data_IF_303377354204
#
_entry.id   IF_303377354204
#
_cell.length_a   1.000
_cell.length_b   1.000
_cell.length_c   1.000
_cell.angle_alpha   90.00
_cell.angle_beta   90.00
_cell.angle_gamma   90.00
#
_symmetry.space_group_name_H-M   'P 1'
#
loop_
_entity.id
_entity.type
_entity.pdbx_description
1 polymer ?
#
# COMPACT_ATOMS: atom_id res chain seq x y z
N UNK A 1 -0.06 16.13 -19.71
CA UNK A 1 -0.36 14.64 -18.73
C UNK A 1 -1.47 14.12 -17.97
N UNK A 2 -2.12 15.69 -17.89
CA UNK A 2 -3.55 14.99 -17.64
C UNK A 2 -4.70 14.23 -18.23
N UNK A 3 -4.61 14.40 -19.70
CA UNK A 3 -5.29 13.05 -20.83
C UNK A 3 -4.76 11.84 -20.69
N UNK A 4 -3.30 11.75 -20.10
CA UNK A 4 -3.18 10.17 -19.97
C UNK A 4 -3.16 9.91 -19.16
N UNK A 5 -2.60 10.79 -17.90
CA UNK A 5 -3.41 9.70 -16.38
C UNK A 5 -4.98 9.63 -16.13
N UNK A 6 -5.93 10.06 -17.22
CA UNK A 6 -7.20 9.55 -17.18
C UNK A 6 -7.27 8.78 -18.12
N UNK A 7 -6.42 8.65 -18.97
CA UNK A 7 -6.52 6.87 -19.70
C UNK A 7 -5.95 5.93 -19.35
N UNK A 8 -4.80 5.73 -18.35
CA UNK A 8 -4.69 5.49 -17.64
C UNK A 8 -5.26 4.43 -16.42
N UNK A 9 -6.04 5.71 -15.69
CA UNK A 9 -7.55 5.28 -15.11
C UNK A 9 -8.65 4.61 -15.65
N UNK A 10 -8.75 4.89 -16.16
CA UNK A 10 -10.14 4.00 -17.45
C UNK A 10 -9.69 2.79 -17.56
N UNK A 11 -8.33 2.49 -17.80
CA UNK A 11 -7.62 1.33 -18.67
C UNK A 11 -7.38 0.10 -16.98
N UNK A 12 -6.95 0.98 -15.65
CA UNK A 12 -6.19 -0.25 -14.72
C UNK A 12 -7.82 -0.05 -13.88
N UNK A 13 -8.61 0.82 -13.49
CA UNK A 13 -9.74 0.71 -12.50
C UNK A 13 -9.79 -0.43 -12.21
N UNK A 14 -9.77 -1.77 -12.78
CA UNK A 14 -10.11 -2.83 -12.38
C UNK A 14 -9.63 -3.69 -11.50
N UNK A 15 -7.98 -3.72 -12.03
CA UNK A 15 -6.64 -3.52 -11.18
C UNK A 15 -6.73 -3.01 -9.33
N UNK A 16 -7.34 -1.51 -9.87
CA UNK A 16 -6.93 -0.66 -8.59
C UNK A 16 -7.90 -1.68 -7.36
N UNK A 17 -9.15 -1.78 -8.31
CA UNK A 17 -10.22 -2.02 -7.07
C UNK A 17 -10.12 -3.50 -6.45
N UNK A 18 -9.36 -4.47 -7.24
CA UNK A 18 -8.41 -5.41 -6.85
C UNK A 18 -7.56 -5.50 -5.84
N UNK A 19 -6.67 -4.83 -5.91
CA UNK A 19 -5.81 -4.52 -5.23
C UNK A 19 -6.61 -3.84 -4.18
N UNK A 20 -7.56 -3.25 -3.97
CA UNK A 20 -7.91 -2.37 -3.02
C UNK A 20 -8.81 -3.38 -2.14
N UNK A 21 -9.60 -4.16 -2.94
CA UNK A 21 -9.66 -5.31 -2.15
C UNK A 21 -9.21 -6.55 -1.37
N UNK A 22 -7.99 -6.58 -1.80
CA UNK A 22 -7.12 -7.04 -1.03
C UNK A 22 -6.31 -6.69 0.24
N UNK A 23 -5.79 -5.36 -0.05
CA UNK A 23 -5.68 -4.49 0.58
C UNK A 23 -6.59 -3.83 2.22
N UNK A 24 -7.57 -4.11 2.08
CA UNK A 24 -8.84 -3.79 2.66
C UNK A 24 -8.52 -5.28 3.58
N UNK A 25 -8.89 -6.27 2.61
CA UNK A 25 -8.84 -7.30 3.22
C UNK A 25 -8.03 -8.09 4.28
N UNK A 26 -6.80 -7.59 4.00
CA UNK A 26 -5.25 -8.03 5.05
C UNK A 26 -5.86 -6.90 6.29
N UNK A 27 -6.40 -5.58 6.10
CA UNK A 27 -6.54 -4.71 7.32
C UNK A 27 -8.14 -5.51 7.91
N UNK A 28 -8.95 -5.71 7.49
CA UNK A 28 -9.93 -6.24 8.07
C UNK A 28 -9.62 -7.99 8.62
N UNK A 29 -8.79 -8.38 8.57
CA UNK A 29 -8.08 -9.78 8.74
C UNK A 29 -7.27 -9.72 9.84
N UNK A 30 -6.40 -8.64 10.19
CA UNK A 30 -5.41 -8.09 11.20
C UNK A 30 -7.00 -7.85 11.99
N UNK A 31 -7.97 -6.57 12.00
CA UNK A 31 -8.73 -6.25 13.13
C UNK A 31 -9.97 -7.55 13.70
N UNK A 32 -9.92 -8.32 12.56
CA UNK A 32 -10.87 -9.81 13.48
C UNK A 32 -10.01 -10.68 13.90
N UNK A 33 -8.85 -11.09 13.75
CA UNK A 33 -7.57 -11.56 14.39
C UNK A 33 -7.47 -11.06 16.11
N UNK A 34 -7.22 -9.74 15.94
CA UNK A 34 -7.05 -8.99 16.89
C UNK A 34 -7.98 -8.70 17.84
N UNK A 35 -9.26 -8.96 18.04
CA UNK A 35 -10.33 -8.90 18.18
C UNK A 35 -10.53 -10.62 18.97
N UNK A 36 -9.78 -11.50 18.76
CA UNK A 36 -9.86 -13.01 19.37
C UNK A 36 -8.75 -12.83 20.12
N UNK A 37 -7.88 -12.04 19.83
CA UNK A 37 -6.29 -12.56 20.57
C UNK A 37 -6.32 -11.02 21.85
N UNK A 38 -6.63 -12.00 22.94
CA UNK A 38 -6.09 -10.77 24.31
C UNK A 38 -4.32 -10.37 23.76
N UNK A 39 -3.49 -9.43 23.62
CA UNK A 39 -2.41 -8.71 23.29
C UNK A 39 -2.13 -8.43 24.93
N UNK A 40 -1.18 -8.93 25.12
CA UNK A 40 -0.10 -8.24 26.48
C UNK A 40 0.39 -7.49 25.87
N UNK A 41 -0.15 -6.41 25.74
CA UNK A 41 0.76 -5.00 25.25
C UNK A 41 2.08 -4.58 26.13
N UNK A 42 2.70 -5.88 26.82
CA UNK A 42 3.66 -4.93 27.99
C UNK A 42 4.80 -4.41 27.12
N UNK A 43 5.08 -4.83 26.23
CA UNK A 43 6.29 -4.57 25.38
C UNK A 43 6.06 -2.56 24.50
N UNK A 44 5.86 -1.75 24.93
CA UNK A 44 5.69 -0.58 24.05
C UNK A 44 7.18 -0.58 23.25
N UNK A 45 6.36 -0.43 21.78
CA UNK A 45 7.49 -0.38 20.81
C UNK A 45 7.57 0.71 20.99
N UNK A 46 9.00 1.22 21.81
CA UNK A 46 9.52 2.79 21.44
C UNK A 46 9.86 2.82 19.94
N UNK A 47 9.27 4.26 19.61
CA UNK A 47 9.74 3.96 18.37
C UNK A 47 10.97 4.29 17.87
N UNK A 48 11.37 2.97 16.94
CA UNK A 48 12.31 3.64 16.54
C UNK A 48 13.02 4.82 16.12
N UNK A 49 14.00 5.56 16.13
CA UNK A 49 14.67 6.72 15.10
C UNK A 49 15.01 6.23 13.75
N UNK A 50 13.60 6.33 13.54
CA UNK A 50 14.13 5.98 12.17
C UNK A 50 14.02 7.84 11.17
N UNK A 51 14.86 7.77 10.12
CA UNK A 51 15.07 9.26 9.57
C UNK A 51 13.95 8.79 8.24
N UNK A 52 13.41 9.54 7.44
CA UNK A 52 12.75 9.84 6.73
C UNK A 52 12.72 8.90 5.62
N UNK A 53 14.27 8.96 5.16
CA UNK A 53 15.10 8.19 3.59
C UNK A 53 15.25 7.03 4.22
N UNK A 54 15.21 6.26 5.37
CA UNK A 54 15.01 5.00 5.98
C UNK A 54 13.81 4.22 5.48
N UNK A 55 12.52 5.15 6.22
CA UNK A 55 11.00 4.70 6.01
C UNK A 55 10.97 4.79 4.38
N UNK A 56 11.25 5.55 3.31
CA UNK A 56 11.14 5.82 2.22
C UNK A 56 11.66 4.75 1.67
N UNK A 57 13.12 4.32 2.32
CA UNK A 57 13.49 3.03 1.40
C UNK A 57 12.91 1.56 1.78
N UNK A 58 12.47 1.92 2.74
CA UNK A 58 11.70 0.57 3.08
C UNK A 58 10.22 0.41 2.22
N UNK A 59 9.52 1.37 2.25
CA UNK A 59 8.59 1.67 1.71
C UNK A 59 8.83 0.83 0.16
N UNK A 60 9.22 2.00 -0.26
CA UNK A 60 9.58 1.96 -1.99
C UNK A 60 10.17 0.19 -2.22
N UNK A 61 11.13 -0.40 -1.37
CA UNK A 61 11.58 -1.25 -1.30
C UNK A 61 10.56 -2.92 -1.24
N UNK A 62 9.43 -2.53 -0.36
CA UNK A 62 8.15 -2.99 -0.26
C UNK A 62 7.59 -3.14 -1.75
N UNK A 63 7.01 -1.71 -2.16
CA UNK A 63 6.27 -1.35 -3.29
C UNK A 63 6.96 -2.24 -4.93
N UNK A 64 8.08 -1.97 -4.61
CA UNK A 64 9.45 -2.69 -5.59
C UNK A 64 8.88 -4.19 -5.63
N UNK A 65 8.97 -5.03 -4.55
CA UNK A 65 8.85 -6.18 -4.55
C UNK A 65 7.50 -6.22 -4.74
N UNK A 66 6.42 -6.20 -4.85
CA UNK A 66 4.78 -6.56 -4.96
C UNK A 66 4.74 -6.27 -6.50
N UNK A 67 5.32 -4.93 -6.89
CA UNK A 67 5.21 -4.63 -8.28
C UNK A 67 6.01 -6.13 -9.42
N UNK A 68 7.29 -6.14 -8.62
CA UNK A 68 8.18 -7.27 -9.13
C UNK A 68 7.61 -8.95 -9.19
N UNK A 69 6.63 -8.75 -8.09
CA UNK A 69 7.12 -10.81 -7.83
C UNK A 69 5.56 -10.96 -9.09
N UNK A 70 4.61 -9.93 -9.68
CA UNK A 70 4.06 -10.14 -10.90
C UNK A 70 4.23 -11.15 -11.49
N UNK A 71 5.62 -10.98 -12.06
CA UNK A 71 6.18 -11.98 -13.03
C UNK A 71 5.71 -13.52 -12.34
N UNK A 72 5.72 -13.90 -11.24
CA UNK A 72 4.86 -15.47 -10.40
C UNK A 72 3.44 -15.16 -10.71
N UNK A 73 2.95 -14.82 -11.68
CA UNK A 73 1.79 -14.98 -11.99
C UNK A 73 0.91 -14.06 -10.99
N UNK A 74 1.05 -13.07 -10.49
CA UNK A 74 0.31 -12.38 -9.83
C UNK A 74 0.05 -13.04 -8.14
N UNK A 75 0.27 -13.99 -7.97
CA UNK A 75 -0.14 -14.39 -6.73
C UNK A 75 0.48 -13.83 -5.37
N UNK A 76 1.91 -13.54 -5.40
CA UNK A 76 2.77 -12.72 -4.50
C UNK A 76 2.57 -11.30 -4.42
N UNK A 77 2.28 -10.82 -5.31
CA UNK A 77 1.81 -9.47 -5.42
C UNK A 77 0.27 -9.68 -4.34
N UNK A 78 -0.59 -9.90 -4.37
CA UNK A 78 -1.68 -10.20 -3.70
C UNK A 78 -1.28 -10.66 -2.26
N UNK A 79 -0.71 -11.78 -2.01
CA UNK A 79 -0.27 -12.22 -0.53
C UNK A 79 1.17 -10.91 0.21
N UNK A 80 1.48 -10.18 -0.47
CA UNK A 80 2.51 -8.86 -0.20
C UNK A 80 2.05 -7.82 -0.04
N UNK A 81 0.37 -7.98 -0.81
CA UNK A 81 -0.48 -6.44 -0.75
C UNK A 81 -1.41 -6.88 0.55
N UNK A 82 -2.27 -8.16 0.60
CA UNK A 82 -2.37 -8.29 2.25
C UNK A 82 -1.82 -8.44 2.85
N UNK A 83 -0.20 -8.92 3.14
CA UNK A 83 0.07 -8.81 4.00
C UNK A 83 0.87 -7.38 4.30
N UNK A 84 0.80 -6.35 3.84
CA UNK A 84 0.68 -4.99 4.01
C UNK A 84 -0.37 -4.17 4.52
N UNK A 85 -1.74 -4.92 4.23
CA UNK A 85 -3.11 -4.20 4.84
C UNK A 85 -3.46 -4.87 6.59
N UNK A 86 -2.25 -6.11 6.63
CA UNK A 86 -2.74 -7.05 7.49
C UNK A 86 -1.70 -5.86 8.81
N UNK A 87 -0.46 -5.78 8.16
CA UNK A 87 -0.05 -5.25 9.01
C UNK A 87 0.14 -3.94 9.51
N UNK A 88 -0.98 -2.85 8.53
CA UNK A 88 -1.41 -1.60 8.79
C UNK A 88 -2.44 -1.75 10.27
N UNK A 89 -3.87 -2.95 9.90
CA UNK A 89 -4.32 -3.06 10.60
C UNK A 89 -3.79 -3.44 12.24
N UNK A 90 -2.78 -4.24 11.96
CA UNK A 90 -1.88 -4.66 13.56
C UNK A 90 -1.67 -3.36 14.16
N UNK A 91 -1.01 -2.43 13.42
CA UNK A 91 -0.62 -1.37 14.55
C UNK A 91 -1.54 -0.58 14.80
N UNK A 92 -2.91 -0.45 14.42
CA UNK A 92 -4.16 -0.02 14.52
C UNK A 92 -4.65 -0.88 16.15
N UNK A 93 -4.79 -1.87 16.08
CA UNK A 93 -4.85 -2.44 16.87
C UNK A 93 -3.65 -2.58 18.36
N UNK A 94 -2.60 -2.65 17.81
CA UNK A 94 -1.56 -2.58 19.10
C UNK A 94 -1.50 -0.98 19.80
N UNK A 95 -2.14 0.10 18.70
CA UNK A 95 -2.02 1.16 19.41
C UNK A 95 -3.61 1.77 20.05
N UNK A 96 -4.24 1.02 20.04
CA UNK A 96 -6.10 0.94 20.54
C UNK A 96 -5.63 0.63 22.30
N UNK A 97 -4.89 -0.19 23.07
CA UNK A 97 -4.74 -0.27 23.80
C UNK A 97 -4.29 1.03 24.95
N UNK A 98 -3.29 1.78 24.07
CA UNK A 98 -2.77 2.92 25.03
C UNK A 98 -2.81 4.04 24.42
N UNK A 99 -3.32 4.24 22.97
CA UNK A 99 -3.79 6.05 23.00
C UNK A 99 -5.69 5.96 22.42
N UNK A 100 -5.80 7.39 22.43
CA UNK A 100 -7.76 7.64 22.15
C UNK A 100 -7.76 7.16 20.49
N UNK A 101 -8.92 6.64 20.14
CA UNK A 101 -8.91 6.62 18.42
C UNK A 101 -8.94 8.01 17.83
N UNK A 102 -9.05 9.15 18.21
CA UNK A 102 -8.55 10.54 17.68
C UNK A 102 -6.81 10.53 18.01
N UNK A 103 -6.41 9.96 18.73
CA UNK A 103 -5.03 9.74 18.16
C UNK A 103 -4.05 9.53 17.43
N UNK A 104 -4.60 8.07 17.27
CA UNK A 104 -4.60 7.11 16.26
C UNK A 104 -4.98 7.26 14.45
N UNK A 105 -6.10 8.15 14.72
CA UNK A 105 -6.27 8.57 13.31
C UNK A 105 -5.49 9.64 13.07
N UNK A 106 -5.01 10.49 14.04
CA UNK A 106 -4.31 11.46 13.96
C UNK A 106 -2.87 11.03 13.31
N UNK A 107 -2.31 10.12 13.79
CA UNK A 107 -1.04 9.57 13.88
C UNK A 107 -1.04 8.69 12.33
N UNK A 108 -2.18 8.28 11.76
CA UNK A 108 -2.86 7.35 10.75
C UNK A 108 -2.39 8.28 9.26
N UNK A 109 -3.64 8.99 9.57
CA UNK A 109 -4.53 9.82 8.56
C UNK A 109 -3.15 10.41 7.72
N UNK A 110 -2.37 11.82 8.35
CA UNK A 110 -2.16 12.40 7.69
C UNK A 110 -0.70 12.07 6.32
N UNK A 111 -0.07 10.53 6.46
CA UNK A 111 0.60 9.70 5.95
C UNK A 111 0.19 8.29 5.25
N UNK A 112 -0.63 8.39 5.45
CA UNK A 112 -2.16 6.89 4.95
C UNK A 112 -2.36 7.58 3.84
N UNK A 113 -2.65 8.80 3.21
CA UNK A 113 -3.84 9.34 2.34
C UNK A 113 -2.63 9.19 1.12
N UNK A 114 -1.32 9.28 1.55
CA UNK A 114 0.03 8.54 0.19
C UNK A 114 0.22 7.48 0.19
N UNK A 115 0.13 6.54 1.14
CA UNK A 115 0.74 5.25 1.59
C UNK A 115 0.03 4.55 0.64
N UNK A 116 -1.32 4.80 1.20
CA UNK A 116 -2.62 3.79 0.55
C UNK A 116 -2.74 3.63 -1.03
N UNK A 117 -2.94 5.12 -1.40
CA UNK A 117 -2.60 5.01 -2.87
C UNK A 117 -1.34 4.32 -3.84
N UNK A 118 -0.11 4.55 -3.05
CA UNK A 118 1.24 3.78 -3.70
C UNK A 118 1.14 2.46 -3.13
N UNK A 119 0.62 1.84 -2.26
CA UNK A 119 0.31 0.79 -2.22
C UNK A 119 -0.33 -0.22 -3.40
N UNK A 120 -1.79 0.45 -3.48
CA UNK A 120 -2.51 0.22 -4.65
C UNK A 120 -1.94 0.31 -5.99
N UNK A 121 -1.46 1.11 -6.50
CA UNK A 121 -0.56 1.20 -7.20
C UNK A 121 0.39 -0.03 -7.59
N UNK A 122 1.35 0.23 -6.73
CA UNK A 122 2.16 -1.19 -6.64
C UNK A 122 1.71 -2.39 -6.84
N UNK A 123 0.52 -2.58 -5.99
CA UNK A 123 -0.70 -4.11 -6.62
C UNK A 123 -1.03 -3.68 -7.73
N UNK A 124 -1.48 -3.10 -8.23
CA UNK A 124 -1.77 -2.88 -9.81
C UNK A 124 -0.84 -3.44 -10.66
N UNK A 125 0.18 -2.56 -10.64
CA UNK A 125 1.52 -2.96 -11.17
C UNK A 125 1.84 -4.69 -11.16
N UNK A 126 1.88 -5.15 -10.07
CA UNK A 126 1.81 -6.56 -9.73
C UNK A 126 0.67 -7.64 -10.53
N UNK A 127 -0.29 -7.18 -10.73
CA UNK A 127 -1.53 -7.76 -11.20
C UNK A 127 -1.00 -7.59 -12.63
N UNK A 128 -0.80 -7.19 -13.19
CA UNK A 128 -1.01 -6.73 -14.58
C UNK A 128 -0.54 -8.36 -15.38
N UNK A 129 0.60 -8.89 -15.13
CA UNK A 129 0.73 -10.51 -15.74
C UNK A 129 0.01 -11.45 -15.57
N UNK A 130 -1.07 -11.77 -14.49
CA UNK A 130 -2.34 -12.06 -14.51
C UNK A 130 -3.28 -11.72 -15.82
N UNK A 131 -3.85 -10.61 -15.50
CA UNK A 131 -4.20 -10.02 -16.19
C UNK A 131 -4.35 -9.73 -17.82
N UNK A 132 -2.97 -10.09 -18.53
CA UNK A 132 -2.39 -10.38 -19.56
C UNK A 132 -2.77 -11.50 -19.85
N UNK A 133 -2.36 -12.26 -19.31
CA UNK A 133 -2.33 -14.25 -19.03
C UNK A 133 -4.33 -14.18 -19.21
N UNK A 134 -5.14 -13.59 -18.41
CA UNK A 134 -6.74 -13.89 -18.84
C UNK A 134 -6.84 -13.27 -20.06
N UNK A 135 -6.73 -12.22 -20.32
CA UNK A 135 -6.99 -11.15 -21.55
C UNK A 135 -6.57 -11.78 -22.99
N UNK A 136 -4.91 -12.23 -22.79
CA UNK A 136 -4.81 -13.31 -24.01
C UNK A 136 -5.90 -14.66 -24.04
N UNK A 137 -6.02 -15.85 -22.96
CA UNK A 137 -7.19 -17.11 -22.72
C UNK A 137 -8.43 -16.44 -23.58
N UNK A 138 -8.90 -15.70 -22.82
CA UNK A 138 -10.50 -14.84 -22.91
C UNK A 138 -10.36 -14.20 -24.49
N UNK A 139 -9.83 -13.55 -24.65
CA UNK A 139 -10.15 -12.31 -25.40
C UNK A 139 -9.22 -12.38 -27.16
N UNK A 140 -8.29 -13.55 -26.83
CA UNK A 140 -7.08 -13.38 -28.29
C UNK A 140 -6.60 -12.07 -28.28
N UNK A 141 -6.73 -11.61 -27.33
CA UNK A 141 -6.01 -9.93 -27.65
C UNK A 141 -4.61 -9.52 -27.41
N UNK A 142 -4.07 -9.04 -28.67
CA UNK A 142 -2.94 -8.61 -28.46
C UNK A 142 -2.03 -7.61 -27.67
N UNK A 143 -1.28 -7.76 -26.79
CA UNK A 143 -0.26 -6.83 -26.20
C UNK A 143 0.55 -5.93 -26.98
N UNK A 144 0.13 -4.61 -26.38
CA UNK A 144 1.13 -3.31 -26.96
C UNK A 144 2.43 -3.12 -25.98
N UNK A 145 3.31 -3.98 -26.10
CA UNK A 145 4.35 -4.58 -25.22
C UNK A 145 4.73 -2.73 -24.67
N UNK A 146 5.08 -1.99 -25.98
CA UNK A 146 5.58 -0.26 -25.60
C UNK A 146 4.68 0.68 -24.95
N UNK A 147 3.64 0.22 -25.04
CA UNK A 147 2.47 0.53 -24.27
C UNK A 147 2.81 0.44 -22.85
N UNK A 148 2.62 -0.78 -22.03
CA UNK A 148 2.32 -1.22 -20.87
C UNK A 148 3.81 -1.14 -20.10
N UNK A 149 4.92 -1.16 -20.91
CA UNK A 149 6.49 -0.94 -20.28
C UNK A 149 6.06 0.76 -19.78
N UNK A 150 5.90 1.36 -20.89
CA UNK A 150 5.89 3.05 -20.45
C UNK A 150 4.42 3.18 -19.15
N UNK A 151 3.23 2.31 -19.08
CA UNK A 151 1.93 2.70 -18.25
C UNK A 151 3.03 2.02 -16.85
N UNK A 152 3.88 1.04 -17.07
CA UNK A 152 4.71 0.71 -15.58
C UNK A 152 5.33 1.42 -15.01
N UNK A 153 6.44 1.54 -16.23
CA UNK A 153 7.19 3.04 -15.82
C UNK A 153 7.14 4.11 -15.06
N UNK A 154 5.33 5.02 -15.19
CA UNK A 154 4.87 5.75 -15.03
C UNK A 154 4.14 5.45 -13.36
N UNK A 155 3.99 4.51 -13.30
CA UNK A 155 3.15 4.01 -12.23
C UNK A 155 3.78 3.99 -11.16
N UNK A 156 5.37 3.34 -11.43
CA UNK A 156 6.47 3.01 -10.55
C UNK A 156 6.62 4.07 -10.10
N UNK A 157 6.55 5.13 -11.07
CA UNK A 157 7.66 6.98 -10.77
C UNK A 157 6.39 7.56 -9.70
N UNK A 158 5.23 7.19 -10.01
CA UNK A 158 4.80 8.36 -9.50
C UNK A 158 4.30 7.26 -8.11
N UNK A 159 4.46 5.75 -7.98
CA UNK A 159 4.32 5.47 -6.34
C UNK A 159 5.55 5.62 -5.60
N UNK A 160 6.75 5.53 -6.27
CA UNK A 160 7.76 5.90 -5.44
C UNK A 160 7.44 7.71 -4.73
N UNK A 161 7.20 8.60 -6.17
CA UNK A 161 6.78 9.76 -5.06
C UNK A 161 5.94 9.74 -4.39
N UNK A 162 4.84 9.31 -4.10
CA UNK A 162 4.11 9.20 -3.06
C UNK A 162 4.73 8.04 -1.75
N UNK A 163 5.52 7.35 -1.94
CA UNK A 163 6.29 6.96 -0.96
C UNK A 163 7.24 7.77 -0.30
N UNK A 164 8.22 8.60 -1.05
CA UNK A 164 8.39 9.84 -0.42
C UNK A 164 8.19 10.99 0.37
N UNK A 165 6.58 11.05 0.05
CA UNK A 165 5.90 12.10 0.53
C UNK A 165 4.92 11.64 1.71
N UNK A 166 4.98 10.02 1.56
CA UNK A 166 4.35 9.84 2.58
C UNK A 166 5.25 9.72 4.28
N UNK A 167 6.17 9.21 3.78
CA UNK A 167 7.55 9.26 4.84
C UNK A 167 8.11 10.66 5.28
N UNK A 168 7.96 11.60 4.62
CA UNK A 168 8.09 12.64 4.96
C UNK A 168 7.03 13.12 6.17
N UNK A 169 5.98 12.63 5.59
CA UNK A 169 4.77 13.53 6.45
C UNK A 169 4.83 12.99 7.42
N UNK A 170 4.95 11.19 7.30
CA UNK A 170 5.45 10.48 8.62
C UNK A 170 6.29 11.35 9.73
N UNK A 171 7.22 11.21 9.40
CA UNK A 171 8.25 11.91 10.20
C UNK A 171 8.64 13.14 10.92
N UNK A 172 7.73 13.80 10.06
CA UNK A 172 7.60 15.61 10.07
C UNK A 172 6.17 15.97 10.94
N UNK A 173 4.93 15.51 10.45
CA UNK A 173 3.71 15.53 10.38
C UNK A 173 2.78 14.86 11.60
N UNK A 174 2.92 13.63 10.94
CA UNK A 174 2.24 12.47 12.04
C UNK A 174 2.66 12.71 13.54
N UNK A 175 3.56 12.77 14.11
CA UNK A 175 4.21 13.65 15.54
C UNK A 175 3.55 14.55 15.84
N UNK A 176 3.17 15.42 15.00
CA UNK A 176 2.68 17.10 15.65
C UNK A 176 1.27 16.71 15.95
N UNK A 177 0.48 15.53 14.86
CA UNK A 177 -0.90 15.71 15.02
C UNK A 177 -1.38 15.06 15.93
N UNK A 178 -0.64 14.01 16.43
CA UNK A 178 -0.85 12.71 17.50
C UNK A 178 -0.66 13.30 18.92
N UNK A 179 0.22 13.98 19.01
CA UNK A 179 0.44 15.28 20.40
C UNK A 179 -0.62 16.06 20.40
N UNK A 180 -1.59 16.42 19.60
CA UNK A 180 -2.99 17.01 19.95
C UNK A 180 -3.97 16.45 20.59
N UNK A 181 -3.68 15.43 20.75
CA UNK A 181 -4.32 14.40 21.10
C UNK A 181 -3.98 13.29 22.19
N UNK A 182 -2.81 13.78 22.98
CA UNK A 182 -1.96 13.02 24.08
C UNK A 182 -2.76 13.76 25.45
#
# INVERSE_FOLDING_TARGET
MRKCLMRIWQTEKKLIWIAALWLFAGIALSLFIGNQIHFNTTHLMKGFDYEWYQIAANNIGAGLLIAASGILLSVPAVLLTLFNGFMLGYLVMLSASHYSAAAIVAALVPHGIFEIPAILIACTIGLKPASWLIRYAHKKQTISWKKEWRTIAVLMGFMAALFIVASLVETYVSPITMGWFQ
#
